data_IF_879785543397
#
_entry.id   IF_879785543397
#
_cell.length_a   1.000
_cell.length_b   1.000
_cell.length_c   1.000
_cell.angle_alpha   90.00
_cell.angle_beta   90.00
_cell.angle_gamma   90.00
#
_symmetry.space_group_name_H-M   'P 1'
#
loop_
_entity.id
_entity.type
_entity.pdbx_description
1 polymer ?
#
# COMPACT_ATOMS: atom_id res chain seq x y z
N UNK A 1 18.80 -16.06 7.01
CA UNK A 1 17.68 -17.12 7.15
C UNK A 1 17.35 -17.64 5.37
N UNK A 2 18.17 -18.32 4.76
CA UNK A 2 18.30 -18.71 3.12
C UNK A 2 17.08 -20.10 3.22
N UNK A 3 15.48 -19.45 3.06
CA UNK A 3 14.98 -20.73 2.98
C UNK A 3 15.12 -20.97 1.31
N UNK A 4 15.36 -22.33 1.22
CA UNK A 4 15.35 -22.89 -0.21
C UNK A 4 14.63 -22.30 -1.10
N UNK A 5 14.76 -21.65 -1.83
CA UNK A 5 13.66 -21.38 -3.23
C UNK A 5 13.66 -22.68 -4.19
N UNK A 6 14.46 -23.16 -4.09
CA UNK A 6 14.73 -24.72 -5.14
C UNK A 6 13.23 -25.78 -4.74
N UNK A 7 12.74 -25.52 -3.68
CA UNK A 7 11.20 -26.12 -3.59
C UNK A 7 10.21 -25.72 -4.31
N UNK A 8 10.14 -24.48 -4.47
CA UNK A 8 8.70 -23.67 -5.41
C UNK A 8 8.54 -24.05 -6.55
N UNK A 9 10.16 -24.30 -7.43
CA UNK A 9 9.97 -24.43 -8.63
C UNK A 9 10.20 -23.75 -9.87
N UNK A 10 9.85 -23.11 -11.28
CA UNK A 10 10.17 -22.49 -12.00
C UNK A 10 9.49 -21.44 -11.55
N UNK A 11 9.76 -19.45 -11.58
CA UNK A 11 8.99 -18.57 -11.50
C UNK A 11 8.30 -18.42 -12.68
N UNK A 12 7.14 -18.72 -12.34
CA UNK A 12 5.90 -18.06 -14.00
C UNK A 12 5.47 -16.92 -13.85
N UNK A 13 5.64 -16.27 -12.85
CA UNK A 13 4.97 -14.74 -13.09
C UNK A 13 5.52 -13.98 -11.69
N UNK A 14 5.66 -12.91 -11.68
CA UNK A 14 6.02 -11.71 -11.28
C UNK A 14 4.91 -10.36 -10.87
N UNK A 15 4.44 -10.28 -9.60
CA UNK A 15 3.63 -9.54 -9.44
C UNK A 15 4.10 -7.91 -8.27
N UNK A 16 4.33 -6.94 -8.93
CA UNK A 16 4.85 -5.71 -8.40
C UNK A 16 3.71 -4.38 -7.94
N UNK A 17 3.67 -3.85 -6.87
CA UNK A 17 3.06 -2.63 -6.57
C UNK A 17 3.21 -1.51 -8.29
N UNK A 18 1.59 -1.26 -7.86
CA UNK A 18 1.90 -0.22 -9.16
C UNK A 18 2.57 1.12 -8.99
N UNK A 19 3.57 1.51 -9.69
CA UNK A 19 4.61 2.11 -9.79
C UNK A 19 4.03 3.69 -9.60
N UNK A 20 2.93 3.89 -10.33
CA UNK A 20 2.09 5.08 -10.43
C UNK A 20 1.79 5.22 -8.91
N UNK A 21 1.15 4.56 -8.28
CA UNK A 21 0.75 4.98 -6.70
C UNK A 21 2.03 5.31 -6.05
N UNK A 22 3.12 4.46 -6.01
CA UNK A 22 4.43 4.55 -5.08
C UNK A 22 4.98 6.07 -5.78
N UNK A 23 5.11 6.53 -7.49
CA UNK A 23 5.36 8.01 -7.81
C UNK A 23 4.86 9.09 -7.28
N UNK A 24 3.78 8.66 -7.03
CA UNK A 24 2.75 10.04 -6.95
C UNK A 24 2.71 10.02 -4.99
N UNK A 25 2.82 8.98 -4.29
CA UNK A 25 3.08 8.92 -2.61
C UNK A 25 4.76 9.40 -2.66
N UNK A 26 5.41 9.65 -3.65
CA UNK A 26 6.61 9.86 -3.40
C UNK A 26 7.10 11.79 -3.71
N UNK A 27 5.88 12.34 -4.44
CA UNK A 27 6.19 13.20 -4.82
C UNK A 27 5.64 14.05 -3.87
N UNK A 28 4.27 13.61 -3.14
CA UNK A 28 3.67 14.55 -2.47
C UNK A 28 4.43 14.06 -0.98
N UNK A 29 5.13 13.24 -1.04
CA UNK A 29 5.98 13.40 0.82
C UNK A 29 7.32 14.35 0.26
N UNK A 30 7.80 14.36 -0.72
CA UNK A 30 9.06 15.44 -0.96
C UNK A 30 8.57 16.97 -0.69
N UNK A 31 7.46 17.18 -1.60
CA UNK A 31 6.25 18.31 -1.50
C UNK A 31 6.07 18.53 -0.02
N UNK A 32 5.86 17.78 1.11
CA UNK A 32 5.39 18.06 2.27
C UNK A 32 6.78 18.44 3.23
N UNK A 33 7.97 17.71 2.80
CA UNK A 33 9.18 17.93 3.35
C UNK A 33 10.06 18.97 2.91
N UNK A 34 10.40 19.56 1.60
CA UNK A 34 10.73 20.53 1.09
C UNK A 34 9.88 21.45 1.41
N UNK A 35 8.72 21.44 0.64
CA UNK A 35 7.81 22.47 0.68
C UNK A 35 7.22 22.96 1.99
N UNK A 36 7.18 21.67 3.50
CA UNK A 36 6.95 22.31 4.79
C UNK A 36 8.07 23.52 5.36
N UNK A 37 9.47 23.22 4.96
CA UNK A 37 10.33 23.31 5.53
C UNK A 37 10.52 24.54 4.48
N UNK A 38 10.68 24.57 3.53
CA UNK A 38 10.70 26.32 2.96
C UNK A 38 9.32 27.10 3.17
N UNK A 39 8.22 27.16 3.45
CA UNK A 39 7.52 27.64 4.23
C UNK A 39 7.72 28.30 5.36
N UNK A 40 8.28 27.13 6.39
CA UNK A 40 8.11 27.80 7.50
C UNK A 40 9.71 28.64 7.71
N UNK A 41 10.80 28.56 6.37
CA UNK A 41 11.98 29.37 6.46
C UNK A 41 11.23 30.56 6.04
N UNK A 42 10.68 30.79 4.78
CA UNK A 42 10.18 31.58 4.42
C UNK A 42 9.16 32.83 5.81
N UNK A 43 8.27 32.39 5.83
CA UNK A 43 7.88 32.93 7.25
C UNK A 43 8.49 33.54 8.46
N UNK A 44 9.62 32.92 8.85
CA UNK A 44 10.66 32.98 9.85
C UNK A 44 11.63 34.07 9.27
N UNK A 45 12.06 34.39 8.17
CA UNK A 45 12.34 35.50 7.56
C UNK A 45 11.89 36.28 7.50
N UNK A 46 10.44 36.27 7.23
CA UNK A 46 9.71 37.83 6.45
C UNK A 46 8.90 38.10 8.00
N UNK A 47 9.06 37.55 9.19
CA UNK A 47 8.94 38.10 10.62
C UNK A 47 9.97 38.54 10.97
N UNK A 48 10.71 39.66 10.64
CA UNK A 48 11.39 40.62 11.72
C UNK A 48 10.70 42.42 11.73
N UNK A 49 10.79 42.89 13.33
CA UNK A 49 9.75 42.61 14.08
C UNK A 49 8.70 43.70 13.88
N UNK A 50 7.53 43.66 14.51
CA UNK A 50 6.84 43.37 15.65
C UNK A 50 5.86 43.15 15.73
N UNK A 51 5.29 42.11 16.18
CA UNK A 51 3.96 41.37 16.68
C UNK A 51 3.38 42.33 17.29
N UNK A 52 1.84 43.10 16.48
CA UNK A 52 0.90 44.28 17.07
C UNK A 52 0.23 43.37 18.14
N UNK A 53 0.00 41.93 18.24
CA UNK A 53 -0.68 41.27 19.48
C UNK A 53 -0.29 40.11 19.60
N UNK A 54 -0.68 39.64 20.88
CA UNK A 54 -0.36 38.13 21.54
C UNK A 54 -0.94 36.88 20.69
N UNK A 55 -2.04 37.32 20.06
CA UNK A 55 -2.90 36.55 18.91
C UNK A 55 -2.04 36.30 17.97
N UNK A 56 -1.53 36.90 17.10
CA UNK A 56 -0.57 37.15 16.23
C UNK A 56 0.40 36.52 16.21
N UNK A 57 1.32 36.43 17.54
CA UNK A 57 2.55 35.79 17.82
C UNK A 57 2.39 34.23 17.93
N UNK A 58 1.31 33.56 19.09
CA UNK A 58 0.47 32.45 19.18
C UNK A 58 0.34 31.89 17.37
N UNK A 59 -0.54 32.70 16.33
CA UNK A 59 -0.62 32.39 15.29
C UNK A 59 0.33 31.73 14.66
N UNK A 60 1.22 32.81 14.27
CA UNK A 60 2.80 32.57 13.76
C UNK A 60 3.39 31.28 14.88
N UNK A 61 3.94 31.06 15.51
CA UNK A 61 4.15 30.03 16.09
C UNK A 61 3.73 28.79 15.87
N UNK A 62 2.47 28.30 15.57
CA UNK A 62 1.67 27.62 15.09
C UNK A 62 1.93 27.00 14.39
N UNK A 63 1.93 27.97 12.76
CA UNK A 63 2.64 28.21 11.49
C UNK A 63 4.16 27.45 11.74
N UNK A 64 4.44 27.80 12.13
CA UNK A 64 5.67 27.65 12.36
C UNK A 64 6.24 26.36 12.19
N UNK A 65 5.89 25.67 13.83
CA UNK A 65 5.36 24.05 14.20
C UNK A 65 4.62 23.61 12.83
N UNK A 66 3.77 23.60 12.34
CA UNK A 66 2.92 22.80 11.42
C UNK A 66 3.74 22.61 10.62
N UNK A 67 3.78 23.59 9.76
CA UNK A 67 5.25 23.60 8.39
C UNK A 67 6.03 23.30 8.52
N UNK A 68 6.67 23.75 9.19
CA UNK A 68 8.43 22.95 9.65
C UNK A 68 8.84 21.90 10.94
N UNK A 69 7.92 21.40 11.04
CA UNK A 69 8.11 20.04 12.17
C UNK A 69 7.12 19.18 11.32
N UNK A 70 5.24 19.49 11.44
CA UNK A 70 4.59 18.62 11.50
C UNK A 70 4.36 18.05 9.63
N UNK A 71 4.32 18.75 8.76
CA UNK A 71 4.37 19.02 7.30
C UNK A 71 5.65 17.69 6.76
N UNK A 72 6.94 18.21 7.68
CA UNK A 72 8.34 17.40 7.28
C UNK A 72 8.11 16.15 8.34
N UNK A 73 7.99 15.64 8.76
CA UNK A 73 7.80 14.58 9.87
C UNK A 73 6.74 14.10 8.84
N UNK A 74 5.58 13.99 8.53
CA UNK A 74 4.52 13.82 7.74
C UNK A 74 4.75 12.50 6.56
N UNK A 75 5.78 13.72 5.90
CA UNK A 75 6.39 13.53 4.42
C UNK A 75 7.39 12.64 4.79
N UNK A 76 8.54 12.56 5.81
CA UNK A 76 9.36 11.23 5.98
C UNK A 76 8.55 10.18 6.10
N UNK A 77 7.60 10.13 6.98
CA UNK A 77 6.59 8.78 7.29
C UNK A 77 6.16 8.63 6.05
N UNK A 78 5.25 9.18 4.98
CA UNK A 78 4.94 8.61 3.66
C UNK A 78 6.42 7.99 2.92
N UNK A 79 7.33 8.67 2.94
CA UNK A 79 8.61 8.59 2.21
C UNK A 79 8.78 7.02 2.64
N UNK A 80 9.18 6.76 3.62
CA UNK A 80 9.34 5.48 4.35
C UNK A 80 8.41 4.11 4.06
N UNK A 81 6.95 4.75 4.00
CA UNK A 81 6.08 3.84 3.65
C UNK A 81 6.10 3.61 2.32
N UNK A 82 6.25 4.44 1.43
CA UNK A 82 6.37 3.92 -0.03
C UNK A 82 7.51 3.01 -0.20
N UNK A 83 8.33 3.44 0.41
CA UNK A 83 9.50 2.74 -0.03
C UNK A 83 9.55 1.26 0.93
N UNK A 84 8.45 0.53 2.03
CA UNK A 84 8.37 -0.15 2.50
C UNK A 84 7.48 -0.50 1.29
N UNK A 85 6.58 -0.30 0.67
CA UNK A 85 5.90 -0.69 -0.23
C UNK A 85 6.22 -1.16 -1.76
N UNK A 86 7.46 -0.30 -2.05
CA UNK A 86 8.07 -0.75 -3.09
C UNK A 86 8.86 -2.16 -3.41
N UNK A 87 9.09 -2.20 -2.06
CA UNK A 87 9.37 -4.01 -1.63
C UNK A 87 8.97 -4.98 -1.60
N UNK A 88 7.27 -4.29 -1.58
CA UNK A 88 6.30 -5.20 -1.85
C UNK A 88 6.75 -6.16 -3.24
N UNK A 89 6.81 -7.64 -3.47
CA UNK A 89 6.75 -7.91 -4.71
C UNK A 89 5.96 -9.86 -4.37
N UNK A 90 5.43 -9.85 -4.99
CA UNK A 90 5.08 -11.66 -5.01
C UNK A 90 5.18 -12.19 -6.50
N UNK A 91 6.13 -13.14 -6.24
CA UNK A 91 6.67 -14.45 -7.43
C UNK A 91 5.81 -15.24 -7.30
N UNK A 92 5.46 -16.16 -8.07
CA UNK A 92 4.43 -16.78 -8.39
C UNK A 92 5.31 -18.18 -8.69
N UNK A 93 5.22 -19.44 -8.42
CA UNK A 93 5.81 -20.56 -8.40
C UNK A 93 5.14 -21.74 -8.92
N UNK A 94 5.53 -22.59 -9.36
CA UNK A 94 4.96 -23.92 -10.02
C UNK A 94 4.26 -24.72 -8.64
N UNK A 95 4.78 -24.43 -7.24
CA UNK A 95 4.89 -25.86 -6.44
C UNK A 95 4.47 -24.23 -5.13
N UNK A 96 4.56 -22.82 -5.26
CA UNK A 96 4.20 -22.25 -4.09
C UNK A 96 4.31 -20.63 -5.12
N UNK A 97 4.60 -19.92 -3.27
CA UNK A 97 4.73 -18.32 -3.93
C UNK A 97 5.69 -17.83 -3.17
N UNK A 98 6.57 -16.74 -3.35
CA UNK A 98 7.46 -16.04 -2.42
C UNK A 98 6.81 -14.69 -2.04
N UNK A 99 6.85 -14.52 -1.02
CA UNK A 99 5.88 -13.10 -0.91
C UNK A 99 7.55 -12.34 0.05
N UNK A 100 7.56 -10.91 -0.80
CA UNK A 100 8.29 -10.00 -0.16
C UNK A 100 7.81 -8.97 0.14
N UNK A 101 8.10 -8.94 1.74
CA UNK A 101 7.39 -7.56 2.80
C UNK A 101 7.86 -6.94 3.67
N UNK A 102 8.72 -5.81 2.84
CA UNK A 102 9.23 -4.94 4.33
C UNK A 102 10.97 -5.36 4.44
N UNK A 103 11.28 -5.96 3.52
CA UNK A 103 12.92 -6.48 3.55
C UNK A 103 12.86 -8.24 3.81
N UNK A 104 11.47 -8.80 4.62
CA UNK A 104 11.60 -10.27 4.93
C UNK A 104 10.59 -11.25 3.57
N UNK A 105 11.13 -12.04 3.57
CA UNK A 105 11.01 -13.01 2.23
C UNK A 105 10.48 -14.49 2.51
N UNK A 106 9.25 -13.99 2.54
CA UNK A 106 8.23 -15.52 3.29
C UNK A 106 8.52 -16.25 2.36
N UNK A 107 8.38 -17.75 2.12
CA UNK A 107 7.99 -18.96 1.64
C UNK A 107 6.89 -19.56 1.55
N UNK A 108 5.37 -20.42 0.65
CA UNK A 108 4.39 -20.34 0.81
C UNK A 108 4.27 -21.79 -0.03
N UNK A 109 4.26 -22.77 0.00
CA UNK A 109 3.96 -23.91 -0.69
C UNK A 109 2.66 -23.59 -1.36
N UNK A 110 2.27 -24.34 -2.08
CA UNK A 110 0.65 -24.42 -1.92
C UNK A 110 -0.16 -25.34 -1.05
N UNK A 111 0.57 -26.53 -0.90
CA UNK A 111 0.51 -27.39 0.01
C UNK A 111 -0.30 -27.04 1.64
N UNK A 112 0.80 -25.73 1.82
CA UNK A 112 0.63 -25.34 3.27
C UNK A 112 -0.38 -24.20 3.07
N UNK A 113 -1.24 -24.38 2.22
CA UNK A 113 -2.37 -23.25 2.16
C UNK A 113 -3.52 -23.73 3.42
N UNK A 114 -4.26 -23.29 3.61
CA UNK A 114 -5.66 -23.61 4.10
C UNK A 114 -6.91 -23.31 3.98
N UNK A 115 -6.75 -22.08 3.16
CA UNK A 115 -8.04 -21.24 2.52
C UNK A 115 -7.24 -19.85 1.55
N UNK A 116 -8.24 -19.80 0.50
CA UNK A 116 -7.95 -18.26 -0.38
C UNK A 116 -9.40 -17.67 -0.02
N UNK A 117 -9.86 -16.60 0.84
CA UNK A 117 -10.63 -15.84 0.58
C UNK A 117 -10.48 -14.41 -0.22
N UNK A 118 -11.39 -14.79 -1.23
CA UNK A 118 -11.66 -13.54 -2.30
C UNK A 118 -12.75 -12.80 -1.69
N UNK A 119 -12.38 -11.40 -1.38
CA UNK A 119 -12.94 -10.38 -0.60
C UNK A 119 -13.18 -9.24 -1.96
N UNK A 120 -14.79 -9.03 -1.95
CA UNK A 120 -14.94 -8.41 -3.09
C UNK A 120 -15.76 -6.89 -2.27
N UNK A 121 -14.96 -5.97 -2.40
CA UNK A 121 -15.67 -4.52 -2.06
C UNK A 121 -16.18 -3.98 -2.54
N UNK A 122 -17.66 -3.71 -2.65
CA UNK A 122 -18.47 -3.03 -3.80
C UNK A 122 -18.52 -1.34 -3.31
N UNK A 123 -17.97 -0.37 -3.81
CA UNK A 123 -18.09 1.01 -3.99
C UNK A 123 -19.11 1.44 -4.37
N UNK A 124 -19.91 2.44 -3.83
CA UNK A 124 -21.19 2.72 -4.71
C UNK A 124 -20.48 4.14 -4.21
N UNK A 125 -19.69 4.88 -5.17
CA UNK A 125 -19.55 6.46 -5.87
C UNK A 125 -20.42 7.05 -6.15
N UNK A 126 -21.38 7.69 -5.32
CA UNK A 126 -22.35 8.56 -6.04
C UNK A 126 -21.64 10.18 -6.47
N UNK A 127 -21.70 10.19 -7.56
CA UNK A 127 -21.42 11.24 -8.52
C UNK A 127 -21.90 12.59 -8.05
N UNK A 128 -21.54 13.40 -6.98
CA UNK A 128 -21.83 14.78 -6.80
C UNK A 128 -22.55 15.46 -7.72
N UNK A 129 -21.78 15.42 -9.15
CA UNK A 129 -21.82 16.33 -10.34
C UNK A 129 -22.82 15.69 -11.69
N UNK A 130 -23.34 14.48 -11.05
CA UNK A 130 -24.18 13.80 -12.42
C UNK A 130 -25.12 13.30 -11.65
N UNK A 131 -26.73 13.67 -11.41
CA UNK A 131 -27.82 13.57 -11.07
C UNK A 131 -28.28 11.84 -11.35
N UNK A 132 -28.55 11.15 -10.18
CA UNK A 132 -28.69 9.62 -10.80
C UNK A 132 -27.41 9.16 -11.17
N UNK A 133 -26.50 9.17 -11.27
CA UNK A 133 -25.29 8.27 -12.11
C UNK A 133 -24.38 7.93 -10.65
N UNK A 134 -24.58 6.50 -10.33
CA UNK A 134 -24.11 5.83 -9.53
C UNK A 134 -22.76 5.05 -10.17
N UNK A 135 -21.65 5.23 -10.35
CA UNK A 135 -20.55 4.48 -10.08
C UNK A 135 -20.28 3.00 -9.38
N UNK A 136 -20.56 2.01 -9.81
CA UNK A 136 -20.04 0.85 -8.75
C UNK A 136 -18.73 0.93 -9.31
N UNK A 137 -17.99 0.50 -8.24
CA UNK A 137 -16.58 0.76 -8.17
C UNK A 137 -16.31 -1.04 -7.59
N UNK A 138 -15.83 -2.17 -8.14
CA UNK A 138 -15.90 -3.33 -7.53
C UNK A 138 -14.32 -3.73 -7.55
N UNK A 139 -14.00 -3.24 -6.24
CA UNK A 139 -12.73 -4.00 -5.85
C UNK A 139 -12.43 -5.50 -5.22
N UNK A 140 -11.29 -6.32 -5.73
CA UNK A 140 -11.06 -7.11 -5.74
C UNK A 140 -9.57 -7.28 -4.16
N UNK A 141 -9.91 -7.79 -3.32
CA UNK A 141 -8.48 -8.29 -2.72
C UNK A 141 -8.72 -9.93 -2.14
N UNK A 142 -7.28 -10.31 -1.73
CA UNK A 142 -7.44 -11.47 -1.35
C UNK A 142 -6.68 -11.59 0.00
N UNK A 143 -7.20 -13.18 0.75
CA UNK A 143 -6.54 -12.75 2.08
C UNK A 143 -5.90 -14.74 2.21
N UNK A 144 -5.12 -15.05 1.85
CA UNK A 144 -4.54 -15.93 1.87
C UNK A 144 -3.82 -16.66 3.20
N UNK A 145 -4.62 -17.67 3.85
CA UNK A 145 -4.36 -18.28 4.89
C UNK A 145 -3.38 -19.56 5.14
N UNK A 146 -2.15 -19.46 5.29
CA UNK A 146 -1.37 -20.75 5.34
C UNK A 146 -1.66 -21.44 6.75
N UNK A 147 -1.56 -23.33 6.70
CA UNK A 147 -2.06 -24.05 7.91
C UNK A 147 -1.22 -23.47 8.96
N UNK A 148 -0.51 -22.76 9.69
CA UNK A 148 0.15 -22.18 10.83
C UNK A 148 -0.10 -21.06 11.27
N UNK A 149 -1.42 -20.31 10.65
CA UNK A 149 -2.23 -18.97 11.03
C UNK A 149 -1.57 -17.79 10.14
N UNK A 150 -0.60 -17.83 9.34
CA UNK A 150 -0.24 -16.85 8.47
C UNK A 150 -0.81 -16.45 7.64
N UNK A 151 -1.19 -15.05 7.55
CA UNK A 151 -2.22 -14.46 6.10
C UNK A 151 -1.47 -13.71 5.31
N UNK A 152 -1.58 -13.64 4.35
CA UNK A 152 -0.96 -12.88 3.09
C UNK A 152 -1.79 -11.97 2.21
N UNK A 153 -2.16 -10.98 2.58
CA UNK A 153 -3.49 -9.94 2.09
C UNK A 153 -2.64 -9.32 0.40
N UNK A 154 -3.14 -9.71 -0.12
CA UNK A 154 -3.23 -9.22 -1.58
C UNK A 154 -4.46 -7.76 -1.95
N UNK A 155 -3.87 -6.49 -2.16
CA UNK A 155 -4.97 -5.65 -2.63
C UNK A 155 -4.61 -5.25 -3.54
N UNK A 156 -5.13 -4.17 -4.48
CA UNK A 156 -5.21 -3.45 -5.38
C UNK A 156 -3.74 -1.94 -5.38
N UNK A 157 -3.92 -2.32 -4.37
CA UNK A 157 -2.67 -1.22 -4.16
C UNK A 157 -1.40 -1.92 -4.03
N UNK A 158 -1.28 -2.97 -3.49
CA UNK A 158 -0.51 -4.15 -2.95
C UNK A 158 0.28 -4.56 -4.36
N UNK A 159 -0.85 -4.99 -4.99
CA UNK A 159 -0.10 -5.89 -6.27
C UNK A 159 -1.18 -5.37 -7.63
N UNK A 160 -0.14 -5.34 -8.81
CA UNK A 160 -0.44 -5.04 -9.81
C UNK A 160 -1.69 -5.92 -10.51
N UNK A 161 -1.98 -5.35 -11.33
CA UNK A 161 -3.37 -6.62 -12.32
C UNK A 161 -3.87 -8.28 -10.48
N UNK A 162 -4.22 -7.43 -10.24
CA UNK A 162 -4.92 -8.35 -9.40
C UNK A 162 -5.76 -9.88 -10.47
N UNK A 163 -6.74 -9.60 -11.28
CA UNK A 163 -7.38 -10.40 -12.20
C UNK A 163 -5.96 -11.52 -12.84
N UNK A 164 -4.94 -10.97 -13.02
CA UNK A 164 -4.08 -12.06 -13.17
C UNK A 164 -3.77 -12.88 -11.82
N UNK A 165 -3.74 -12.36 -10.62
CA UNK A 165 -3.22 -12.98 -9.75
C UNK A 165 -4.02 -13.85 -9.65
N UNK A 166 -5.60 -13.44 -9.52
CA UNK A 166 -6.58 -14.23 -9.32
C UNK A 166 -6.85 -15.61 -10.15
N UNK A 167 -6.67 -15.79 -11.57
CA UNK A 167 -5.87 -16.85 -12.06
C UNK A 167 -5.30 -18.04 -11.97
N UNK A 168 -3.80 -17.38 -11.63
CA UNK A 168 -3.37 -18.31 -10.49
C UNK A 168 -3.50 -18.80 -9.84
N UNK A 169 -4.47 -18.25 -8.32
CA UNK A 169 -5.10 -18.95 -7.20
C UNK A 169 -6.09 -19.57 -7.59
N UNK A 170 -6.69 -19.50 -8.57
CA UNK A 170 -8.00 -20.46 -8.80
C UNK A 170 -7.28 -21.54 -9.86
N UNK A 171 -5.85 -21.72 -10.19
CA UNK A 171 -5.22 -22.67 -10.93
C UNK A 171 -4.88 -23.65 -9.83
N UNK A 172 -4.17 -22.60 -8.79
CA UNK A 172 -3.45 -23.92 -7.71
C UNK A 172 -4.30 -24.06 -6.67
N UNK A 173 -5.65 -23.53 -5.94
CA UNK A 173 -6.92 -23.81 -5.29
C UNK A 173 -7.47 -25.15 -5.97
N UNK A 174 -7.53 -25.64 -7.51
CA UNK A 174 -8.31 -26.57 -8.42
C UNK A 174 -7.01 -27.61 -8.68
N UNK A 175 -5.86 -27.34 -8.48
CA UNK A 175 -4.95 -28.43 -8.49
C UNK A 175 -4.17 -28.96 -7.23
N UNK A 176 -4.84 -28.40 -6.16
CA UNK A 176 -4.31 -28.45 -5.12
C UNK A 176 -5.07 -28.94 -3.69
N UNK A 177 -6.49 -28.71 -4.12
CA UNK A 177 -7.56 -29.08 -3.56
C UNK A 177 -8.04 -27.81 -2.15
N UNK A 178 -7.32 -26.42 -2.57
CA UNK A 178 -7.53 -25.85 -1.60
C UNK A 178 -8.58 -25.08 -1.41
N UNK A 179 -9.49 -24.21 -0.15
CA UNK A 179 -10.45 -24.26 0.21
C UNK A 179 -10.62 -22.19 -0.54
N UNK A 180 -12.26 -22.40 -1.21
CA UNK A 180 -11.78 -20.79 -1.76
C UNK A 180 -13.15 -20.51 -1.36
N UNK A 181 -13.28 -19.22 -0.69
CA UNK A 181 -14.31 -18.65 0.30
C UNK A 181 -14.49 -17.30 -0.34
N UNK A 182 -15.54 -16.65 -1.19
CA UNK A 182 -16.09 -15.41 -1.67
C UNK A 182 -16.50 -14.72 -0.51
N UNK A 183 -16.31 -13.48 -0.19
CA UNK A 183 -17.01 -12.99 0.62
C UNK A 183 -17.37 -11.25 -0.13
N UNK A 184 -18.39 -10.71 0.06
CA UNK A 184 -18.76 -9.55 -0.30
C UNK A 184 -18.97 -8.48 1.06
N UNK A 185 -18.50 -7.31 0.85
CA UNK A 185 -18.68 -6.68 1.73
C UNK A 185 -18.78 -5.23 1.05
#
# INVERSE_FOLDING_TARGET
>A
MNQNTNSLGETRHTFRPKMANIGAGAVIGLLLLFGGLAIAISFARAHHPVPQGIGDTIGNYVLIVLCGVIAPLCGIVLLVYMKRLASHRVDVHDNGFSYYYAGVTDICLWTDLEKINEVLTEEQLKVLKVPGAVIKNTDRSFIIRRKDGKDFDFTVNSIDSIPRLAKYLKQASAKFGILWERITQ
#
